data_IF_179773645571
#
_entry.id   IF_179773645571
#
_cell.length_a   1.000
_cell.length_b   1.000
_cell.length_c   1.000
_cell.angle_alpha   90.00
_cell.angle_beta   90.00
_cell.angle_gamma   90.00
#
_symmetry.space_group_name_H-M   'P 1'
#
loop_
_entity.id
_entity.type
_entity.pdbx_description
1 polymer ?
#
# COMPACT_ATOMS: atom_id res chain seq x y z
N UNK A 1 54.98 10.69 12.20
CA UNK A 1 54.92 10.33 11.69
C UNK A 1 53.59 10.05 11.70
N UNK A 2 53.18 10.53 12.16
CA UNK A 2 52.06 10.55 12.07
C UNK A 2 51.09 10.14 11.33
N UNK A 3 50.51 9.90 11.62
CA UNK A 3 49.75 9.24 11.09
C UNK A 3 48.27 9.44 10.67
N UNK A 4 48.05 9.55 10.36
CA UNK A 4 46.54 9.65 9.78
C UNK A 4 45.81 9.39 10.48
N UNK A 5 45.31 9.50 10.60
CA UNK A 5 44.16 9.14 10.82
C UNK A 5 43.07 9.22 10.11
N UNK A 6 42.33 8.84 9.58
CA UNK A 6 41.77 9.00 9.34
C UNK A 6 40.57 8.49 9.69
N UNK A 7 40.09 8.90 9.35
CA UNK A 7 38.95 9.24 9.93
C UNK A 7 38.13 8.08 9.35
N UNK A 8 38.38 8.45 8.99
CA UNK A 8 37.10 7.25 8.55
C UNK A 8 36.20 6.96 9.12
N UNK A 9 35.86 6.47 9.46
CA UNK A 9 35.13 5.84 9.94
C UNK A 9 33.67 6.71 9.52
N UNK A 10 33.88 7.45 9.82
CA UNK A 10 32.61 7.61 9.38
C UNK A 10 31.81 7.54 8.53
N UNK A 11 31.99 7.25 8.18
CA UNK A 11 31.39 7.12 7.16
C UNK A 11 30.05 6.27 7.12
N UNK A 12 29.41 6.39 7.39
CA UNK A 12 29.11 5.76 7.36
C UNK A 12 27.80 5.96 7.68
N UNK A 13 27.00 6.48 7.63
CA UNK A 13 26.27 6.85 8.23
C UNK A 13 25.56 5.71 7.00
N UNK A 14 25.33 5.89 6.90
CA UNK A 14 24.32 5.26 6.60
C UNK A 14 22.98 4.83 6.66
N UNK A 15 23.36 5.00 6.96
CA UNK A 15 22.43 5.08 5.96
C UNK A 15 21.28 5.06 6.30
N UNK A 16 21.39 4.13 6.66
CA UNK A 16 20.76 4.07 7.23
C UNK A 16 19.18 4.90 6.84
N UNK A 17 19.45 5.24 7.49
CA UNK A 17 18.45 6.37 7.52
C UNK A 17 18.06 6.58 6.59
N UNK A 18 18.67 6.62 5.71
CA UNK A 18 18.22 6.67 4.37
C UNK A 18 17.67 5.93 4.19
N UNK A 19 17.16 5.14 4.50
CA UNK A 19 16.20 4.51 3.43
C UNK A 19 15.48 4.85 4.09
N UNK A 20 15.23 4.76 5.52
CA UNK A 20 13.61 4.38 5.90
C UNK A 20 12.44 5.59 5.73
N UNK A 21 12.74 5.62 4.27
CA UNK A 21 11.53 6.46 4.08
C UNK A 21 10.44 5.26 3.62
N UNK A 22 8.89 5.29 4.19
CA UNK A 22 7.97 4.60 4.10
C UNK A 22 7.88 4.65 2.63
N UNK A 23 6.87 3.30 2.19
CA UNK A 23 6.77 2.98 1.09
C UNK A 23 5.46 3.52 0.91
N UNK A 24 4.36 3.79 1.97
CA UNK A 24 3.18 4.39 2.00
C UNK A 24 3.04 5.82 3.02
N UNK A 25 2.77 6.73 2.17
CA UNK A 25 2.74 8.25 2.70
C UNK A 25 2.11 8.13 4.15
N UNK A 26 2.74 8.71 5.11
CA UNK A 26 2.27 9.00 6.30
C UNK A 26 0.96 9.22 6.78
N UNK A 27 0.75 10.14 5.16
CA UNK A 27 -0.82 10.76 5.20
C UNK A 27 -1.91 10.12 4.36
N UNK A 28 -1.70 8.81 4.28
CA UNK A 28 -2.12 8.02 3.61
C UNK A 28 -4.06 7.67 3.79
N UNK A 29 -3.90 8.33 5.06
CA UNK A 29 -5.50 8.25 5.71
C UNK A 29 -6.59 9.39 4.87
N UNK A 30 -5.82 10.60 5.32
CA UNK A 30 -6.08 11.66 4.92
C UNK A 30 -6.30 11.73 3.25
N UNK A 31 -5.61 10.79 2.43
CA UNK A 31 -4.89 11.34 0.87
C UNK A 31 -6.40 9.97 0.58
N UNK A 32 -6.21 8.90 1.51
CA UNK A 32 -7.51 7.70 1.14
C UNK A 32 -8.98 8.50 1.35
N UNK A 33 -9.45 9.22 2.21
CA UNK A 33 -10.57 10.00 2.54
C UNK A 33 -10.66 10.87 1.37
N UNK A 34 -9.89 12.13 0.97
CA UNK A 34 -9.61 12.88 -0.27
C UNK A 34 -9.99 12.27 -1.36
N UNK A 35 -9.55 11.14 -2.25
CA UNK A 35 -9.63 10.45 -3.18
C UNK A 35 -11.04 9.64 -3.26
N UNK A 36 -11.57 9.08 -2.30
CA UNK A 36 -13.06 8.46 -2.21
C UNK A 36 -14.42 10.04 -1.96
N UNK A 37 -13.79 11.12 -1.41
CA UNK A 37 -14.90 12.01 -1.07
C UNK A 37 -15.25 12.37 -3.01
N UNK A 38 -13.73 12.54 -3.45
CA UNK A 38 -14.26 12.89 -5.10
C UNK A 38 -14.07 12.40 -5.59
N UNK A 39 -14.15 10.95 -5.71
CA UNK A 39 -14.31 10.04 -6.91
C UNK A 39 -14.83 8.78 -6.41
N UNK A 40 -15.99 8.55 -5.71
CA UNK A 40 -16.26 6.99 -4.88
C UNK A 40 -17.11 6.67 -5.70
N UNK A 41 -17.51 6.75 -6.77
CA UNK A 41 -18.33 6.26 -7.77
C UNK A 41 -17.41 5.70 -8.70
N UNK A 42 -16.08 5.96 -8.53
CA UNK A 42 -14.71 5.19 -9.89
C UNK A 42 -14.91 3.99 -9.57
N UNK A 43 -15.40 3.44 -8.57
CA UNK A 43 -15.36 1.89 -8.71
C UNK A 43 -16.84 1.35 -8.01
N UNK A 44 -16.59 0.22 -8.06
CA UNK A 44 -18.15 -0.64 -7.46
C UNK A 44 -17.69 -0.95 -5.90
N UNK A 45 -18.16 -0.56 -4.79
CA UNK A 45 -17.93 -1.49 -3.84
C UNK A 45 -17.59 -3.14 -3.91
N UNK A 46 -18.38 -4.00 -5.29
CA UNK A 46 -18.06 -4.98 -4.90
C UNK A 46 -16.59 -5.22 -5.47
N UNK A 47 -15.98 -4.69 -6.45
CA UNK A 47 -14.90 -4.78 -7.06
C UNK A 47 -13.77 -3.92 -6.17
N UNK A 48 -13.87 -3.25 -5.21
CA UNK A 48 -12.88 -2.44 -3.96
C UNK A 48 -12.53 -3.64 -3.12
N UNK A 49 -13.79 -4.05 -2.43
CA UNK A 49 -13.48 -5.15 -1.85
C UNK A 49 -12.98 -6.65 -2.11
N UNK A 50 -13.11 -6.68 -3.36
CA UNK A 50 -12.67 -7.87 -4.03
C UNK A 50 -10.94 -7.60 -3.86
N UNK A 51 -10.23 -6.35 -4.23
CA UNK A 51 -9.10 -6.01 -4.03
C UNK A 51 -8.40 -6.14 -2.72
N UNK A 52 -9.33 -5.50 -1.72
CA UNK A 52 -8.77 -5.77 -0.30
C UNK A 52 -8.93 -7.32 -0.06
N UNK A 53 -9.71 -8.03 -0.34
CA UNK A 53 -9.50 -9.39 0.03
C UNK A 53 -8.02 -10.08 -0.67
N UNK A 54 -7.79 -9.55 -1.99
CA UNK A 54 -6.42 -10.11 -2.33
C UNK A 54 -5.12 -10.07 -1.55
N UNK A 55 -5.77 -8.95 -0.66
CA UNK A 55 -3.59 -8.82 -0.08
C UNK A 55 -4.42 -9.27 1.31
N UNK A 56 -5.53 -9.95 1.64
CA UNK A 56 -5.70 -10.38 3.14
C UNK A 56 -4.63 -11.57 3.69
N UNK A 57 -4.53 -12.27 3.33
CA UNK A 57 -3.72 -13.48 3.37
C UNK A 57 -1.97 -12.84 3.56
N UNK A 58 -1.49 -12.04 2.62
CA UNK A 58 -0.13 -12.01 3.04
C UNK A 58 -0.30 -10.98 4.50
N UNK A 59 -1.30 -10.48 4.20
CA UNK A 59 -0.69 -9.60 5.50
C UNK A 59 -1.45 -10.30 7.10
N UNK A 60 -2.36 -10.82 7.19
CA UNK A 60 -2.65 -12.36 8.29
C UNK A 60 -1.67 -12.81 9.02
N UNK A 61 -0.56 -12.80 7.53
CA UNK A 61 0.51 -13.56 7.88
C UNK A 61 1.53 -13.08 8.72
N UNK A 62 1.63 -11.74 8.10
CA UNK A 62 2.67 -10.77 8.62
C UNK A 62 2.30 -9.63 10.16
N UNK A 63 1.24 -9.38 9.93
CA UNK A 63 0.68 -8.78 11.05
C UNK A 63 0.76 -9.57 12.78
N UNK A 64 0.94 -10.93 12.77
CA UNK A 64 0.96 -11.36 13.54
C UNK A 64 2.56 -11.76 13.93
N UNK A 65 3.72 -10.90 13.20
CA UNK A 65 4.72 -11.28 13.26
C UNK A 65 5.46 -10.16 14.28
N UNK A 66 6.48 -10.09 14.74
CA UNK A 66 6.83 -8.67 15.46
C UNK A 66 8.55 -8.65 14.93
N UNK A 67 9.22 -8.96 13.98
CA UNK A 67 10.53 -8.95 12.96
C UNK A 67 10.21 -7.89 12.02
N UNK A 68 11.41 -7.07 11.86
CA UNK A 68 11.19 -5.96 11.01
C UNK A 68 10.99 -6.32 9.58
N UNK A 69 11.99 -7.75 9.33
CA UNK A 69 11.68 -7.97 7.94
C UNK A 69 10.41 -8.76 7.85
N UNK A 70 10.37 -8.53 6.37
CA UNK A 70 9.73 -9.62 5.89
C UNK A 70 9.91 -10.84 5.79
N UNK A 71 9.05 -11.68 5.67
CA UNK A 71 9.56 -13.38 5.65
C UNK A 71 9.88 -13.71 3.98
N UNK A 72 10.77 -14.23 3.26
CA UNK A 72 10.69 -14.54 1.88
C UNK A 72 9.59 -15.24 1.10
N UNK A 73 8.40 -16.00 1.98
CA UNK A 73 7.66 -16.63 1.54
C UNK A 73 6.31 -15.03 1.23
N UNK A 74 6.75 -14.34 2.28
CA UNK A 74 5.22 -13.19 1.89
C UNK A 74 6.04 -12.57 0.88
N UNK A 75 6.88 -11.98 0.96
CA UNK A 75 7.43 -10.94 -0.36
C UNK A 75 7.27 -12.07 -1.82
N UNK A 76 7.07 -12.66 -1.60
CA UNK A 76 6.68 -14.28 -2.88
C UNK A 76 5.31 -14.25 -2.26
N UNK A 77 4.33 -14.16 -2.11
CA UNK A 77 3.23 -13.72 -2.25
C UNK A 77 2.63 -12.11 -2.60
N UNK A 78 3.53 -11.39 -2.17
CA UNK A 78 3.21 -9.71 -2.99
C UNK A 78 3.40 -9.77 -4.20
N UNK A 79 4.45 -10.70 -4.93
CA UNK A 79 5.21 -10.53 -5.78
C UNK A 79 3.17 -11.32 -7.08
N UNK A 80 3.11 -12.20 -6.39
CA UNK A 80 1.85 -12.88 -7.07
C UNK A 80 0.94 -12.31 -7.07
N UNK A 81 0.73 -10.95 -5.77
CA UNK A 81 -0.51 -10.36 -5.95
C UNK A 81 -0.51 -9.17 -6.72
N UNK A 82 0.75 -9.12 -7.06
CA UNK A 82 1.03 -7.79 -7.77
C UNK A 82 0.61 -8.39 -9.53
N UNK A 83 0.70 -9.70 -9.81
CA UNK A 83 0.70 -10.12 -10.78
C UNK A 83 -0.63 -10.12 -10.93
N UNK A 84 -1.44 -10.71 -9.72
CA UNK A 84 -3.08 -10.62 -9.54
C UNK A 84 -3.64 -9.37 -10.18
N UNK A 85 -3.26 -8.24 -9.80
CA UNK A 85 -3.61 -6.94 -9.67
C UNK A 85 -3.55 -6.38 -11.30
N UNK A 86 -2.03 -7.21 -11.93
CA UNK A 86 -2.48 -6.52 -13.29
C UNK A 86 -3.53 -7.11 -13.75
N UNK A 87 -3.42 -7.85 -13.25
CA UNK A 87 -4.83 -8.69 -14.20
C UNK A 87 -6.03 -8.60 -14.41
N UNK A 88 -6.30 -7.76 -13.12
CA UNK A 88 -7.41 -7.55 -12.46
C UNK A 88 -7.88 -5.83 -13.38
N UNK A 89 -6.57 -5.12 -13.72
CA UNK A 89 -6.48 -4.04 -13.95
C UNK A 89 -6.66 -3.70 -15.56
N UNK A 90 -6.28 -5.49 -16.10
CA UNK A 90 -6.07 -5.46 -17.92
C UNK A 90 -7.69 -6.21 -18.25
N UNK A 91 -8.51 -6.31 -17.52
CA UNK A 91 -9.55 -6.88 -17.62
C UNK A 91 -10.73 -6.13 -17.72
N UNK A 92 -10.68 -4.83 -16.57
CA UNK A 92 -11.05 -4.12 -16.17
C UNK A 92 -10.70 -2.16 -16.22
N UNK A 93 -11.30 -2.29 -16.97
CA UNK A 93 -10.69 -0.47 -16.91
C UNK A 93 -11.49 0.24 -15.69
N UNK A 94 -12.34 -0.46 -15.01
CA UNK A 94 -12.17 0.35 -14.08
C UNK A 94 -11.67 0.41 -12.70
N UNK A 95 -11.61 -0.43 -12.65
CA UNK A 95 -10.47 -1.24 -11.86
C UNK A 95 -9.47 -0.63 -11.94
N UNK A 96 -8.08 -0.55 -13.37
CA UNK A 96 -7.39 0.18 -13.56
C UNK A 96 -7.35 1.78 -12.97
N UNK A 97 -8.73 2.25 -13.67
CA UNK A 97 -8.84 3.71 -13.41
C UNK A 97 -8.27 3.75 -11.71
N UNK A 98 -8.89 3.41 -11.15
CA UNK A 98 -8.76 3.27 -9.86
C UNK A 98 -7.58 2.63 -8.86
N UNK A 99 -7.14 1.68 -9.39
CA UNK A 99 -5.86 1.75 -9.12
C UNK A 99 -4.84 2.27 -9.09
N UNK A 100 -5.14 2.92 -10.61
CA UNK A 100 -3.92 4.19 -11.12
C UNK A 100 -3.94 5.46 -10.17
N UNK A 101 -5.22 5.89 -9.83
CA UNK A 101 -5.53 6.66 -8.86
C UNK A 101 -5.39 6.66 -7.73
N UNK A 102 -5.25 5.19 -7.32
CA UNK A 102 -5.00 5.10 -5.53
C UNK A 102 -3.43 5.04 -5.73
N UNK A 103 -2.81 4.65 -6.42
CA UNK A 103 -1.22 3.96 -5.99
C UNK A 103 -0.97 2.96 -5.73
N UNK A 104 -1.82 1.98 -6.10
CA UNK A 104 -1.67 0.67 -5.40
C UNK A 104 -1.06 -0.53 -6.00
N UNK A 105 -1.26 -0.08 -7.57
CA UNK A 105 0.23 -1.18 -8.39
C UNK A 105 1.36 -0.36 -8.13
N UNK A 106 1.31 0.45 -7.74
CA UNK A 106 3.11 1.46 -7.98
C UNK A 106 3.77 1.15 -6.65
N UNK A 107 3.03 1.04 -4.96
CA UNK A 107 3.69 0.61 -4.17
C UNK A 107 3.34 -1.09 -4.07
N UNK A 108 2.19 -1.76 -4.48
CA UNK A 108 3.20 -2.72 -4.45
C UNK A 108 4.24 -3.23 -5.00
N UNK A 109 4.48 -2.48 -6.30
CA UNK A 109 5.59 -2.84 -7.07
C UNK A 109 6.58 -3.02 -5.88
N UNK A 110 6.83 -1.79 -5.46
CA UNK A 110 8.28 -1.34 -4.21
C UNK A 110 7.91 -2.62 -2.93
N UNK A 111 7.18 -2.75 -2.75
CA UNK A 111 6.77 -3.67 -1.37
C UNK A 111 7.36 -5.08 -2.17
N UNK A 112 7.33 -5.53 -3.09
CA UNK A 112 7.98 -6.77 -3.52
C UNK A 112 9.55 -6.81 -3.92
N UNK A 113 10.09 -5.69 -3.78
CA UNK A 113 11.59 -5.23 -3.78
C UNK A 113 12.37 -6.12 -2.70
N UNK A 114 13.24 -6.59 -3.12
CA UNK A 114 13.84 -7.68 -2.27
C UNK A 114 14.51 -6.71 -1.26
N UNK A 115 14.43 -6.90 0.36
CA UNK A 115 15.68 -6.10 0.68
C UNK A 115 15.33 -4.70 1.24
N UNK A 116 14.24 -4.51 0.48
CA UNK A 116 14.03 -2.92 0.64
C UNK A 116 12.87 -2.39 1.44
N UNK A 117 12.08 -3.52 1.88
CA UNK A 117 10.65 -3.03 2.55
C UNK A 117 10.57 -3.71 3.70
N UNK A 118 9.77 -3.38 4.60
CA UNK A 118 9.85 -4.18 5.75
C UNK A 118 8.23 -4.66 6.04
N UNK A 119 8.28 -5.03 7.41
CA UNK A 119 6.87 -5.34 7.59
C UNK A 119 5.71 -4.57 8.03
N UNK A 120 6.64 -3.67 8.38
CA UNK A 120 5.65 -1.90 8.83
C UNK A 120 4.76 -1.95 7.34
N UNK A 121 5.79 -1.85 6.43
CA UNK A 121 5.69 -1.38 4.73
C UNK A 121 4.25 -2.01 3.90
N UNK A 122 4.31 -3.71 4.62
CA UNK A 122 3.05 -4.53 4.11
C UNK A 122 1.94 -3.91 4.60
N UNK A 123 2.10 -3.65 6.03
CA UNK A 123 0.88 -3.01 6.93
C UNK A 123 0.28 -1.98 6.64
N UNK A 124 0.87 -1.06 6.10
CA UNK A 124 0.81 0.50 6.01
C UNK A 124 -0.16 0.00 4.59
N UNK A 125 0.08 -0.87 3.85
CA UNK A 125 -0.35 -1.22 2.54
C UNK A 125 -1.98 -1.24 2.49
N UNK A 126 -1.78 -2.70 3.84
CA UNK A 126 -3.02 -3.00 3.65
C UNK A 126 -3.77 -1.90 4.32
N UNK A 127 -3.68 -1.43 5.15
CA UNK A 127 -4.53 -0.66 5.86
C UNK A 127 -4.75 0.70 5.37
N UNK A 128 -3.86 1.13 4.18
CA UNK A 128 -4.54 2.23 3.26
C UNK A 128 -5.52 1.84 1.98
N UNK A 129 -5.28 0.25 1.88
CA UNK A 129 -6.51 -0.04 1.34
C UNK A 129 -7.61 -0.59 1.77
N UNK A 130 -7.68 -0.57 3.67
CA UNK A 130 -8.42 -0.85 4.03
C UNK A 130 -9.64 1.06 4.46
N UNK A 131 -8.67 1.63 4.60
CA UNK A 131 -9.23 3.01 4.33
C UNK A 131 -9.68 3.35 3.25
N UNK A 132 -9.51 2.88 2.02
CA UNK A 132 -10.30 3.21 0.59
C UNK A 132 -11.02 2.46 0.68
N UNK A 133 -11.47 1.43 1.10
CA UNK A 133 -12.92 0.37 1.38
C UNK A 133 -13.75 1.06 2.08
N UNK A 134 -13.84 1.44 3.55
CA UNK A 134 -13.94 2.67 4.03
C UNK A 134 -14.37 3.57 3.71
N UNK A 135 -13.34 4.76 3.24
CA UNK A 135 -14.47 5.95 3.06
C UNK A 135 -15.10 5.69 1.54
N UNK A 136 -14.78 4.90 1.22
CA UNK A 136 -15.96 5.17 -0.67
C UNK A 136 -17.17 4.32 0.10
N UNK A 137 -17.00 3.52 1.15
CA UNK A 137 -18.60 3.01 1.44
C UNK A 137 -19.22 4.29 2.40
N UNK A 138 -18.58 5.13 2.97
CA UNK A 138 -19.25 5.99 3.80
C UNK A 138 -19.48 7.51 2.49
N UNK A 139 -19.10 7.58 1.78
CA UNK A 139 -18.89 8.63 0.63
C UNK A 139 -20.35 8.21 -0.37
N UNK A 140 -19.95 6.48 -0.44
CA UNK A 140 -20.81 5.67 -1.71
C UNK A 140 -22.28 6.12 -0.39
N UNK A 141 -22.77 5.77 0.47
CA UNK A 141 -23.42 5.70 1.30
C UNK A 141 -24.47 7.12 1.27
N UNK A 142 -23.46 8.34 1.73
CA UNK A 142 -23.99 10.02 2.08
C UNK A 142 -24.56 10.04 0.67
N UNK A 143 -24.07 9.66 -0.52
CA UNK A 143 -24.69 10.24 -1.81
C UNK A 143 -26.05 9.40 -2.56
N UNK A 144 -25.89 8.14 -2.01
CA UNK A 144 -27.47 6.95 -1.88
C UNK A 144 -28.72 7.71 -1.22
N UNK A 145 -27.86 8.57 0.12
CA UNK A 145 -29.10 8.95 1.37
C UNK A 145 -29.83 9.98 0.96
N UNK A 146 -28.33 11.11 -0.20
CA UNK A 146 -29.28 12.25 -0.40
C UNK A 146 -30.42 12.18 -1.50
N UNK A 147 -29.94 10.77 -2.70
CA UNK A 147 -30.50 10.74 -3.47
C UNK A 147 -32.10 10.21 -3.11
N UNK A 148 -32.27 9.41 -2.16
CA UNK A 148 -32.95 9.08 -1.47
C UNK A 148 -34.05 9.75 -1.01
N UNK A 149 -33.50 10.71 -0.19
CA UNK A 149 -34.08 11.67 0.46
C UNK A 149 -34.70 12.80 -0.35
N UNK A 150 -34.60 13.15 -1.48
CA UNK A 150 -35.09 13.52 -2.70
C UNK A 150 -36.23 13.14 -3.48
#
# INVERSE_FOLDING_TARGET
MPKPNHPSGKGPAKPKAAAAEPVIPENYVDFAEQLMKENCSLITKTKIQNLLRLACDVYNNENRRTEERLLKESVNQIKLLRIRLAYECGRDSQVRQFVESANLFEYLAKLSSVGTCTRQDLIDYYHYMEALVAFHRYYSESKTGEENAS
#
